data_IF_124438893904
#
_entry.id   IF_124438893904
#
_cell.length_a   1.000
_cell.length_b   1.000
_cell.length_c   1.000
_cell.angle_alpha   90.00
_cell.angle_beta   90.00
_cell.angle_gamma   90.00
#
_symmetry.space_group_name_H-M   'P 1'
#
loop_
_entity.id
_entity.type
_entity.pdbx_description
1 polymer ?
#
# COMPACT_ATOMS: atom_id res chain seq x y z
N UNK A 1 29.23 -2.82 -8.14
CA UNK A 1 29.40 -3.27 -7.10
C UNK A 1 27.48 -2.56 -6.69
N UNK A 2 26.89 -3.73 -6.36
CA UNK A 2 25.36 -2.81 -6.06
C UNK A 2 25.14 -3.30 -4.64
N UNK A 3 25.06 -1.85 -3.76
CA UNK A 3 24.94 -2.11 -2.57
C UNK A 3 23.56 -2.74 -2.37
N UNK A 4 23.49 -3.90 -1.07
CA UNK A 4 22.72 -4.64 -0.99
C UNK A 4 22.18 -3.78 0.06
N UNK A 5 21.45 -2.80 0.12
CA UNK A 5 20.47 -2.58 1.41
C UNK A 5 18.97 -2.99 1.58
N UNK A 6 19.59 -4.23 2.55
CA UNK A 6 18.47 -4.59 3.06
C UNK A 6 17.65 -3.35 3.56
N UNK A 7 16.35 -4.02 3.41
CA UNK A 7 15.29 -3.56 4.00
C UNK A 7 14.85 -3.81 5.07
N UNK A 8 15.18 -2.77 6.30
CA UNK A 8 15.35 -3.08 7.77
C UNK A 8 13.91 -3.50 8.47
N UNK A 9 12.69 -3.14 7.80
CA UNK A 9 11.40 -2.77 7.87
C UNK A 9 10.66 -4.24 8.08
N UNK A 10 10.93 -5.59 7.72
CA UNK A 10 10.03 -6.74 7.43
C UNK A 10 9.89 -7.68 8.78
N UNK A 11 9.57 -6.86 9.74
CA UNK A 11 9.60 -7.58 11.28
C UNK A 11 8.57 -6.92 11.88
N UNK A 12 6.68 -6.69 11.48
CA UNK A 12 6.20 -6.76 12.76
C UNK A 12 4.46 -7.36 12.32
N UNK A 13 3.81 -8.47 12.63
CA UNK A 13 2.52 -8.21 13.20
C UNK A 13 1.18 -8.27 11.98
N UNK A 14 1.09 -9.26 11.74
CA UNK A 14 0.25 -9.77 11.42
C UNK A 14 -1.30 -9.58 12.70
N UNK A 15 -1.70 -8.89 12.27
CA UNK A 15 -3.47 -8.86 12.96
C UNK A 15 -4.79 -9.08 11.76
N UNK A 16 -5.38 -9.66 11.97
CA UNK A 16 -6.61 -10.36 10.63
C UNK A 16 -7.77 -9.00 11.14
N UNK A 17 -8.22 -8.11 10.52
CA UNK A 17 -9.65 -7.77 10.42
C UNK A 17 -10.27 -8.30 8.69
N UNK A 18 -11.30 -8.61 9.12
CA UNK A 18 -11.75 -9.12 7.63
C UNK A 18 -12.67 -7.47 7.34
N UNK A 19 -13.02 -7.35 6.05
CA UNK A 19 -13.09 -6.35 4.98
C UNK A 19 -13.98 -5.69 5.52
N UNK A 20 -13.34 -4.40 5.79
CA UNK A 20 -13.91 -2.88 5.63
C UNK A 20 -12.68 -2.23 4.48
N UNK A 21 -13.89 -1.83 3.56
CA UNK A 21 -12.99 -0.89 2.53
C UNK A 21 -12.88 0.55 2.60
N UNK A 22 -12.86 1.00 3.52
CA UNK A 22 -12.58 2.15 3.97
C UNK A 22 -11.69 2.73 5.01
N UNK A 23 -10.66 2.86 4.56
CA UNK A 23 -9.64 3.41 5.57
C UNK A 23 -9.58 4.35 6.12
N UNK A 24 -9.89 4.15 7.89
CA UNK A 24 -10.21 5.54 8.69
C UNK A 24 -8.76 5.66 9.41
N UNK A 25 -8.07 7.22 8.97
CA UNK A 25 -6.90 7.39 9.71
C UNK A 25 -7.25 7.66 10.39
N UNK A 26 -6.78 7.11 11.66
CA UNK A 26 -6.56 7.15 13.10
C UNK A 26 -5.65 8.92 13.04
N UNK A 27 -6.01 9.47 13.94
CA UNK A 27 -4.95 10.77 13.94
C UNK A 27 -3.54 10.56 15.32
N UNK A 28 -3.45 9.54 15.22
CA UNK A 28 -2.40 8.92 15.86
C UNK A 28 -0.59 8.99 14.62
N UNK A 29 -1.01 8.76 13.70
CA UNK A 29 -0.40 9.04 12.80
C UNK A 29 0.58 9.97 11.98
N UNK A 30 0.16 11.20 13.03
CA UNK A 30 0.59 12.42 12.61
C UNK A 30 1.60 13.33 13.82
N UNK A 31 1.38 12.32 15.05
CA UNK A 31 2.16 12.58 15.97
C UNK A 31 3.83 12.34 16.64
N UNK A 32 4.51 12.53 16.02
CA UNK A 32 6.13 13.01 16.43
C UNK A 32 6.09 14.56 16.81
N UNK A 33 6.91 14.34 17.82
CA UNK A 33 7.30 15.38 18.63
C UNK A 33 6.70 16.49 18.97
N UNK A 34 6.84 16.70 20.15
CA UNK A 34 7.27 17.77 21.14
C UNK A 34 5.69 18.05 22.25
N UNK A 35 5.33 17.60 23.17
CA UNK A 35 4.77 18.10 24.66
C UNK A 35 5.52 19.70 24.62
N UNK A 36 4.63 20.51 24.18
CA UNK A 36 4.51 21.33 24.95
C UNK A 36 3.21 22.31 25.89
N UNK A 37 2.99 22.98 27.39
CA UNK A 37 1.78 23.02 27.79
C UNK A 37 1.17 23.96 26.90
N UNK A 38 -0.70 23.24 26.67
CA UNK A 38 -1.30 24.88 26.15
C UNK A 38 -2.09 24.93 26.73
N UNK A 39 -1.49 26.37 27.66
CA UNK A 39 -2.09 27.51 28.21
C UNK A 39 -3.31 27.81 27.49
N UNK A 40 -4.47 27.66 27.87
CA UNK A 40 -5.95 28.25 27.49
C UNK A 40 -5.73 30.01 26.91
N UNK A 41 -6.02 30.56 25.79
CA UNK A 41 -5.95 31.51 25.30
C UNK A 41 -6.93 31.68 24.23
N UNK A 42 -8.50 31.86 24.75
CA UNK A 42 -9.29 32.29 24.13
C UNK A 42 -9.22 33.15 23.08
N UNK A 43 -8.61 33.52 21.83
CA UNK A 43 -8.59 34.72 21.18
C UNK A 43 -8.84 34.09 19.65
N UNK A 44 -9.84 34.60 19.54
CA UNK A 44 -10.61 34.32 17.88
C UNK A 44 -9.59 34.97 17.12
N UNK A 45 -8.58 34.44 16.32
CA UNK A 45 -7.25 34.90 15.62
C UNK A 45 -7.49 34.01 14.60
N UNK A 46 -7.85 34.06 13.06
CA UNK A 46 -8.13 33.49 12.03
C UNK A 46 -6.88 33.41 11.60
N UNK A 47 -5.89 32.88 12.06
CA UNK A 47 -4.57 33.14 11.33
C UNK A 47 -4.13 31.43 10.97
N UNK A 48 -4.25 31.47 9.49
CA UNK A 48 -3.36 30.29 8.61
C UNK A 48 -2.31 30.02 9.30
N UNK A 49 -1.84 29.47 10.26
CA UNK A 49 -0.49 28.51 10.46
C UNK A 49 -0.20 27.81 9.59
N UNK A 50 0.41 28.15 8.26
CA UNK A 50 0.71 27.33 7.69
C UNK A 50 2.33 26.49 7.64
N UNK A 51 2.76 26.71 9.00
CA UNK A 51 4.19 26.28 9.46
C UNK A 51 3.73 24.73 10.15
N UNK A 52 2.55 24.41 10.35
CA UNK A 52 2.16 23.67 11.45
C UNK A 52 1.70 22.32 10.64
N UNK A 53 1.50 23.17 9.22
CA UNK A 53 0.52 21.82 8.04
C UNK A 53 -1.31 21.44 8.98
N UNK A 54 -2.11 22.30 9.55
CA UNK A 54 -2.58 22.07 10.50
C UNK A 54 -3.94 23.03 10.57
N UNK A 55 -4.68 23.48 9.13
CA UNK A 55 -5.47 24.50 8.96
C UNK A 55 -6.42 24.04 10.29
N UNK A 56 -6.71 24.81 11.22
CA UNK A 56 -7.73 24.69 12.10
C UNK A 56 -8.71 26.34 12.22
N UNK A 57 -9.10 25.90 11.04
CA UNK A 57 -10.09 27.02 10.71
C UNK A 57 -12.03 26.60 11.38
N UNK A 58 -12.12 27.56 12.49
CA UNK A 58 -13.68 27.26 13.69
C UNK A 58 -14.43 26.08 12.52
N UNK A 59 -14.49 24.81 13.09
CA UNK A 59 -16.10 23.77 12.96
C UNK A 59 -15.97 23.45 12.10
N UNK A 60 -14.75 22.90 10.68
CA UNK A 60 -14.90 21.89 9.83
C UNK A 60 -13.59 21.37 9.23
N UNK A 61 -13.16 20.09 9.74
CA UNK A 61 -12.25 19.45 9.05
C UNK A 61 -11.65 19.17 7.78
N UNK A 62 -10.61 20.36 7.57
CA UNK A 62 -10.53 20.67 5.89
C UNK A 62 -9.73 19.20 5.18
N UNK A 63 -9.59 18.07 6.24
CA UNK A 63 -8.92 17.18 6.15
C UNK A 63 -9.75 15.83 6.21
N UNK A 64 -10.16 15.21 5.02
CA UNK A 64 -10.89 13.90 5.25
C UNK A 64 -10.62 12.94 6.08
N UNK A 65 -11.71 12.34 6.92
CA UNK A 65 -11.32 11.30 7.74
C UNK A 65 -11.08 9.95 7.14
N UNK A 66 -11.96 9.73 6.30
CA UNK A 66 -11.38 8.70 5.16
C UNK A 66 -11.58 8.79 3.77
N UNK A 67 -11.25 7.96 2.82
CA UNK A 67 -11.98 8.32 1.53
C UNK A 67 -12.04 6.56 0.97
N UNK A 68 -13.24 6.52 -0.12
CA UNK A 68 -13.33 5.08 -0.32
C UNK A 68 -12.72 5.37 -2.04
N UNK A 69 -13.64 3.91 -2.24
CA UNK A 69 -12.54 3.81 -3.73
C UNK A 69 -13.54 4.55 -5.01
N UNK A 70 -14.86 5.30 -4.69
CA UNK A 70 -14.93 5.72 -5.69
C UNK A 70 -14.18 7.35 -5.76
N UNK A 71 -13.66 7.29 -4.99
CA UNK A 71 -12.75 8.76 -5.02
C UNK A 71 -11.85 8.70 -6.16
N UNK A 72 -11.33 7.33 -6.85
CA UNK A 72 -10.42 6.68 -7.56
C UNK A 72 -11.58 6.42 -8.88
N UNK A 73 -12.74 6.35 -9.01
CA UNK A 73 -13.65 5.94 -10.35
C UNK A 73 -13.16 6.74 -10.97
N UNK A 74 -14.14 8.63 -10.85
CA UNK A 74 -13.67 9.71 -11.77
C UNK A 74 -12.82 10.36 -11.47
N UNK A 75 -11.22 9.77 -10.87
CA UNK A 75 -10.19 10.80 -10.40
C UNK A 75 -9.40 11.60 -11.71
N UNK A 76 -9.34 12.86 -11.78
CA UNK A 76 -8.25 13.62 -12.53
C UNK A 76 -7.14 13.07 -12.32
N UNK A 77 -6.60 12.73 -12.56
CA UNK A 77 -4.93 12.44 -12.49
C UNK A 77 -3.90 13.88 -12.73
N UNK A 78 -2.79 14.19 -11.58
CA UNK A 78 -2.35 15.57 -11.99
C UNK A 78 -1.07 14.76 -12.30
N UNK A 79 0.24 15.87 -12.63
CA UNK A 79 1.41 15.19 -13.13
C UNK A 79 2.07 15.05 -11.82
N UNK A 80 3.01 14.03 -12.10
CA UNK A 80 3.85 13.73 -10.56
C UNK A 80 4.75 14.65 -9.98
N UNK A 81 4.89 14.40 -8.89
CA UNK A 81 5.20 15.12 -8.01
C UNK A 81 6.61 14.56 -7.29
N UNK A 82 7.53 15.45 -6.98
CA UNK A 82 8.92 14.98 -6.44
C UNK A 82 9.47 13.16 -7.08
N UNK A 83 8.84 13.74 -8.63
CA UNK A 83 9.07 11.71 -9.02
C UNK A 83 8.93 10.71 -7.77
N UNK A 84 8.00 10.89 -6.70
CA UNK A 84 7.42 9.99 -6.02
C UNK A 84 5.40 9.72 -5.81
N UNK A 85 5.00 11.17 -5.98
CA UNK A 85 3.81 11.02 -6.15
C UNK A 85 3.08 11.70 -7.10
N UNK A 86 1.69 10.89 -7.09
CA UNK A 86 0.48 11.25 -8.64
C UNK A 86 -0.74 12.03 -7.50
N UNK A 87 -0.53 13.00 -7.62
CA UNK A 87 -1.75 13.97 -6.94
C UNK A 87 -2.99 13.67 -7.77
N UNK A 88 -4.71 13.54 -7.42
CA UNK A 88 -5.60 13.50 -7.66
C UNK A 88 -6.50 13.71 -7.47
N UNK A 89 -7.03 14.45 -7.86
CA UNK A 89 -8.60 14.90 -8.08
C UNK A 89 -10.22 13.78 -8.30
N UNK A 90 -10.49 13.71 -6.94
CA UNK A 90 -11.57 12.68 -7.20
C UNK A 90 -12.60 12.94 -6.28
N UNK A 91 -14.64 12.34 -6.25
CA UNK A 91 -15.04 12.70 -4.97
C UNK A 91 -15.22 13.96 -4.25
N UNK A 92 -14.76 15.32 -4.74
CA UNK A 92 -14.36 16.37 -4.26
C UNK A 92 -13.56 16.47 -3.47
N UNK A 93 -12.33 15.15 -3.44
CA UNK A 93 -11.07 15.62 -2.30
C UNK A 93 -10.05 15.68 -3.33
N UNK A 94 -9.27 16.40 -2.61
CA UNK A 94 -7.49 16.06 -3.35
C UNK A 94 -6.72 15.20 -2.04
N UNK A 95 -6.27 14.58 -3.11
CA UNK A 95 -5.25 13.09 -2.96
C UNK A 95 -4.47 13.17 -2.79
N UNK A 96 -3.16 12.09 -2.67
CA UNK A 96 -1.88 12.03 -3.44
C UNK A 96 -2.00 10.71 -2.83
N UNK A 97 -1.37 9.74 -4.32
CA UNK A 97 -0.92 8.67 -4.54
C UNK A 97 0.96 8.29 -4.24
N UNK A 98 0.91 7.35 -3.81
CA UNK A 98 2.80 7.21 -3.75
C UNK A 98 2.64 6.15 -4.72
N UNK A 99 3.72 6.58 -5.89
CA UNK A 99 4.07 5.70 -7.03
C UNK A 99 4.02 4.30 -6.54
N UNK A 100 5.46 4.06 -5.44
CA UNK A 100 5.90 2.81 -5.26
C UNK A 100 5.24 2.03 -4.58
N UNK A 101 3.85 2.40 -3.74
CA UNK A 101 3.11 1.94 -2.54
C UNK A 101 1.89 1.19 -4.01
N UNK A 102 1.15 2.03 -4.65
CA UNK A 102 0.21 1.95 -5.72
C UNK A 102 0.94 0.76 -6.62
N UNK A 103 1.79 0.70 -7.58
CA UNK A 103 2.27 -0.30 -8.33
C UNK A 103 2.90 -1.54 -7.94
N UNK A 104 3.24 -1.40 -6.26
CA UNK A 104 3.52 -2.92 -5.80
C UNK A 104 2.16 -3.84 -5.66
N UNK A 105 1.18 -2.99 -5.32
CA UNK A 105 -0.39 -3.52 -5.08
C UNK A 105 -0.66 -4.50 -6.56
N UNK A 106 -0.58 -3.34 -7.26
CA UNK A 106 -1.18 -3.58 -8.70
C UNK A 106 -0.20 -4.60 -9.08
N UNK A 107 1.44 -5.17 -8.81
CA UNK A 107 2.12 -5.90 -9.35
C UNK A 107 1.58 -7.42 -8.08
N UNK A 108 1.39 -7.21 -6.92
CA UNK A 108 0.45 -8.86 -5.75
C UNK A 108 -0.56 -8.98 -6.21
N UNK A 109 -1.49 -8.12 -6.99
CA UNK A 109 -2.64 -8.62 -7.44
C UNK A 109 -2.42 -10.02 -8.67
N UNK A 110 -1.70 -9.10 -9.65
CA UNK A 110 -0.85 -9.46 -11.29
C UNK A 110 -0.78 -10.97 -10.62
N UNK A 111 0.38 -10.99 -9.80
CA UNK A 111 1.33 -12.40 -9.62
C UNK A 111 0.03 -12.97 -8.79
N UNK A 112 -0.51 -12.75 -7.23
CA UNK A 112 -1.36 -13.64 -7.21
C UNK A 112 -2.34 -14.15 -8.08
N UNK A 113 -2.90 -13.41 -8.94
CA UNK A 113 -3.68 -14.23 -10.30
C UNK A 113 -3.23 -14.71 -11.04
N UNK A 114 -2.47 -15.07 -11.35
CA UNK A 114 -1.27 -15.49 -11.91
C UNK A 114 -0.30 -17.06 -11.04
N UNK A 115 -0.42 -16.92 -9.81
CA UNK A 115 -0.08 -18.04 -9.32
C UNK A 115 -1.42 -18.92 -9.00
N UNK A 116 -2.25 -18.17 -8.39
CA UNK A 116 -3.64 -19.03 -8.19
C UNK A 116 -4.47 -19.41 -9.75
N UNK A 117 -4.12 -19.06 -10.80
CA UNK A 117 -4.39 -19.54 -12.34
C UNK A 117 -3.68 -21.11 -12.74
N UNK A 118 -2.51 -21.23 -11.81
CA UNK A 118 -1.13 -22.07 -12.21
C UNK A 118 -0.09 -21.52 -13.34
N UNK A 119 -0.49 -20.35 -13.84
CA UNK A 119 0.40 -20.13 -14.72
C UNK A 119 2.10 -19.88 -13.97
N UNK A 120 1.65 -19.24 -13.28
CA UNK A 120 3.56 -19.06 -12.37
C UNK A 120 4.15 -19.84 -11.43
N UNK A 121 2.96 -20.97 -11.49
CA UNK A 121 2.98 -22.14 -10.04
C UNK A 121 3.48 -23.09 -10.94
N UNK A 122 4.94 -23.75 -10.51
CA UNK A 122 5.46 -24.92 -11.03
C UNK A 122 5.90 -26.39 -9.86
N UNK A 123 6.24 -27.52 -9.93
CA UNK A 123 6.72 -28.52 -9.62
C UNK A 123 8.16 -28.56 -9.14
N UNK A 124 9.09 -28.45 -8.53
CA UNK A 124 10.32 -29.18 -8.60
C UNK A 124 10.56 -30.39 -7.78
N UNK A 125 11.51 -31.49 -8.77
CA UNK A 125 11.63 -32.78 -8.36
C UNK A 125 13.12 -32.40 -6.68
N UNK A 126 13.03 -33.12 -6.25
CA UNK A 126 14.15 -32.84 -5.32
C UNK A 126 15.30 -34.15 -6.33
N UNK A 127 16.69 -33.85 -5.81
CA UNK A 127 17.39 -34.92 -6.22
C UNK A 127 17.63 -36.15 -5.39
N UNK A 128 17.38 -35.76 -4.08
CA UNK A 128 17.34 -36.60 -3.09
C UNK A 128 16.00 -36.53 -2.30
N UNK A 129 15.60 -38.03 -1.74
CA UNK A 129 14.34 -37.67 -1.02
C UNK A 129 14.92 -36.95 0.77
N UNK A 130 14.08 -36.23 0.77
CA UNK A 130 14.23 -35.55 2.04
C UNK A 130 13.29 -36.43 3.34
N UNK A 131 14.19 -36.46 3.88
CA UNK A 131 12.75 -37.42 5.26
C UNK A 131 12.24 -36.21 5.90
N UNK A 132 11.06 -36.21 6.13
CA UNK A 132 10.35 -35.39 6.89
C UNK A 132 10.53 -35.65 8.51
N UNK A 133 10.71 -35.08 9.85
CA UNK A 133 10.52 -35.75 11.18
C UNK A 133 9.24 -35.05 11.21
N UNK A 134 7.75 -35.55 11.46
CA UNK A 134 6.59 -35.01 11.80
C UNK A 134 6.17 -35.54 13.17
N UNK A 135 5.51 -34.59 14.29
CA UNK A 135 4.79 -35.14 15.51
C UNK A 135 3.47 -36.20 15.11
N UNK A 136 2.82 -36.86 15.71
CA UNK A 136 1.89 -37.63 15.73
C UNK A 136 0.56 -37.11 15.02
N UNK A 137 0.09 -36.14 15.26
CA UNK A 137 -0.89 -34.63 14.61
C UNK A 137 -0.27 -34.69 13.57
N UNK A 138 1.02 -34.16 12.81
CA UNK A 138 1.30 -33.96 11.91
C UNK A 138 1.58 -34.60 10.35
N UNK A 139 1.42 -36.29 10.93
CA UNK A 139 1.05 -37.35 9.70
C UNK A 139 -0.72 -37.00 9.74
N UNK A 140 -1.32 -37.20 10.58
CA UNK A 140 -2.86 -36.95 10.52
C UNK A 140 -3.29 -35.78 9.62
N UNK A 141 -2.66 -34.49 9.72
CA UNK A 141 -2.99 -33.44 9.06
C UNK A 141 -2.43 -33.60 7.95
N UNK A 142 -0.93 -34.17 7.40
CA UNK A 142 -0.80 -34.64 6.19
C UNK A 142 -1.86 -35.27 5.32
N UNK A 143 -1.98 -36.32 5.98
CA UNK A 143 -3.62 -37.33 5.45
C UNK A 143 -4.75 -36.39 4.84
N UNK A 144 -4.88 -35.71 6.17
CA UNK A 144 -6.89 -35.24 5.59
C UNK A 144 -6.68 -34.12 5.09
N UNK A 145 -5.37 -33.35 4.86
CA UNK A 145 -5.46 -32.12 3.42
C UNK A 145 -4.49 -32.68 2.66
N UNK A 146 -4.08 -33.90 2.36
CA UNK A 146 -3.17 -34.33 1.23
C UNK A 146 -3.60 -34.06 -0.26
N UNK A 147 -5.00 -33.76 -0.45
CA UNK A 147 -5.51 -32.96 -1.92
C UNK A 147 -5.12 -31.36 -1.76
N UNK A 148 -5.00 -30.86 -0.81
CA UNK A 148 -4.70 -29.29 -0.93
C UNK A 148 -3.08 -29.10 -0.68
N UNK A 149 -2.18 -29.86 0.20
CA UNK A 149 -1.15 -29.85 -0.33
C UNK A 149 -0.31 -29.87 -1.86
N UNK A 150 -1.04 -31.10 -2.05
CA UNK A 150 -0.67 -32.21 -3.41
C UNK A 150 -0.76 -30.60 -4.58
N UNK A 151 -2.06 -29.88 -4.14
CA UNK A 151 -2.16 -29.26 -5.22
C UNK A 151 -1.25 -27.65 -5.29
N UNK A 152 -0.57 -27.52 -4.36
CA UNK A 152 0.31 -26.32 -4.19
C UNK A 152 1.69 -26.78 -4.68
N UNK A 153 1.70 -28.33 -4.81
CA UNK A 153 3.21 -29.06 -5.11
C UNK A 153 3.84 -29.58 -4.51
N UNK A 154 3.60 -29.86 -3.27
CA UNK A 154 4.24 -30.78 -2.31
C UNK A 154 3.91 -32.01 -2.53
N UNK A 155 4.77 -32.86 -3.30
CA UNK A 155 4.85 -34.34 -3.09
C UNK A 155 5.64 -35.13 -2.10
N UNK A 156 4.45 -35.60 -0.92
CA UNK A 156 5.16 -36.23 -0.03
C UNK A 156 4.96 -38.25 -0.23
N UNK A 157 5.81 -38.78 -0.17
CA UNK A 157 5.49 -40.26 0.50
C UNK A 157 5.12 -40.63 2.30
N UNK A 158 4.40 -41.51 2.45
CA UNK A 158 4.11 -41.63 3.82
C UNK A 158 4.58 -43.61 3.70
N UNK A 159 5.15 -43.41 4.11
CA UNK A 159 5.83 -45.25 4.32
C UNK A 159 5.22 -45.82 5.57
N UNK A 160 4.19 -46.11 6.19
CA UNK A 160 4.12 -46.88 7.20
C UNK A 160 4.79 -48.17 7.39
N UNK A 161 5.91 -48.62 7.88
CA UNK A 161 6.63 -49.83 8.40
C UNK A 161 6.17 -50.99 9.53
N UNK A 162 4.33 -50.57 9.68
CA UNK A 162 4.21 -51.79 10.15
C UNK A 162 3.56 -51.00 11.80
N UNK A 163 3.07 -51.82 12.35
CA UNK A 163 2.41 -51.09 13.64
C UNK A 163 3.61 -51.20 15.25
N UNK A 164 5.13 -51.49 14.92
CA UNK A 164 5.75 -51.01 16.24
C UNK A 164 6.38 -50.04 15.26
N UNK A 165 6.62 -49.71 14.28
CA UNK A 165 8.07 -48.85 13.70
C UNK A 165 7.09 -47.22 13.38
N UNK A 166 7.82 -46.08 13.61
CA UNK A 166 7.45 -44.51 12.98
C UNK A 166 7.05 -44.96 11.66
N UNK A 167 5.99 -43.59 11.76
CA UNK A 167 6.17 -43.16 10.03
C UNK A 167 6.88 -42.30 9.74
N UNK A 168 7.23 -42.95 8.50
CA UNK A 168 8.35 -41.84 7.74
C UNK A 168 7.93 -41.39 6.68
N UNK A 169 7.96 -39.96 6.32
CA UNK A 169 7.09 -39.30 5.42
C UNK A 169 8.68 -38.98 4.94
N UNK A 170 8.89 -38.85 3.82
CA UNK A 170 9.50 -38.26 2.35
C UNK A 170 9.20 -37.62 1.45
N UNK A 171 9.85 -36.02 1.79
CA UNK A 171 9.07 -35.34 0.59
C UNK A 171 10.03 -35.31 -0.45
N UNK A 172 9.57 -35.55 -1.85
CA UNK A 172 10.21 -35.87 -3.04
C UNK A 172 9.91 -34.58 -4.11
N UNK A 173 9.18 -33.36 -3.87
CA UNK A 173 8.99 -32.36 -4.78
C UNK A 173 8.40 -31.47 -4.03
N UNK A 174 9.07 -30.13 -4.11
CA UNK A 174 8.10 -28.92 -3.62
C UNK A 174 7.66 -28.01 -4.84
N UNK A 175 6.94 -27.47 -4.16
CA UNK A 175 6.31 -25.81 -4.86
C UNK A 175 7.17 -24.98 -5.53
N UNK A 176 7.96 -24.52 -6.45
CA UNK A 176 8.16 -23.47 -7.21
C UNK A 176 7.17 -22.22 -7.67
N UNK A 177 7.17 -21.55 -6.70
CA UNK A 177 6.28 -20.03 -7.02
C UNK A 177 7.02 -19.09 -7.92
N UNK A 178 6.90 -18.40 -8.72
CA UNK A 178 7.56 -17.37 -8.95
C UNK A 178 8.88 -17.45 -9.52
N UNK A 179 9.43 -18.60 -9.77
CA UNK A 179 11.05 -19.23 -9.64
C UNK A 179 11.38 -19.42 -8.26
N UNK A 180 10.77 -19.02 -7.12
CA UNK A 180 11.51 -19.43 -5.85
C UNK A 180 11.03 -20.85 -5.58
N UNK A 181 11.61 -21.75 -4.92
CA UNK A 181 11.21 -23.14 -4.59
C UNK A 181 10.87 -22.57 -3.10
N UNK A 182 9.85 -23.03 -2.75
CA UNK A 182 9.65 -23.33 -1.30
C UNK A 182 10.43 -24.58 -0.23
N UNK A 183 10.35 -24.74 1.04
CA UNK A 183 11.11 -26.10 1.21
C UNK A 183 10.06 -26.78 2.05
N UNK A 184 10.86 -27.68 2.99
CA UNK A 184 10.09 -28.39 4.52
C UNK A 184 9.32 -27.86 5.03
N UNK A 185 10.43 -26.64 5.75
CA UNK A 185 9.55 -25.33 6.85
C UNK A 185 8.65 -25.00 6.24
N UNK A 186 8.55 -24.24 5.11
CA UNK A 186 7.79 -24.01 4.47
C UNK A 186 5.81 -24.56 4.47
N UNK A 187 6.60 -25.97 4.09
CA UNK A 187 5.17 -26.79 4.30
C UNK A 187 4.71 -27.46 5.92
N UNK A 188 5.64 -27.33 6.76
CA UNK A 188 5.00 -27.42 8.41
C UNK A 188 4.38 -26.41 8.55
N UNK A 189 4.89 -24.70 7.73
CA UNK A 189 3.96 -23.71 8.59
C UNK A 189 2.90 -23.80 7.83
N UNK A 190 2.74 -24.09 6.68
CA UNK A 190 1.26 -24.62 6.05
C UNK A 190 0.40 -25.38 7.00
N UNK A 191 1.17 -26.79 7.04
CA UNK A 191 0.24 -27.84 8.14
C UNK A 191 0.18 -27.31 9.33
N UNK A 192 0.96 -26.59 10.17
CA UNK A 192 -0.08 -25.57 11.26
C UNK A 192 -1.14 -24.65 10.92
N UNK A 193 -1.26 -23.67 9.63
CA UNK A 193 -1.84 -22.89 9.54
C UNK A 193 -3.34 -23.89 9.22
N UNK A 194 -3.29 -24.87 8.34
CA UNK A 194 -4.48 -25.65 8.13
C UNK A 194 -4.93 -26.02 9.13
N UNK A 195 -4.18 -26.71 10.33
CA UNK A 195 -4.85 -27.03 11.99
C UNK A 195 -5.21 -25.95 12.00
N UNK A 196 -5.12 -24.70 12.09
CA UNK A 196 -5.49 -23.46 12.86
C UNK A 196 -6.91 -23.00 12.56
N UNK A 197 -6.75 -23.39 11.02
CA UNK A 197 -8.06 -22.95 10.16
C UNK A 197 -8.80 -24.09 9.95
N UNK A 198 -8.77 -25.09 10.24
CA UNK A 198 -9.69 -26.29 10.11
C UNK A 198 -9.90 -26.49 8.40
N UNK A 199 -8.73 -26.02 7.35
CA UNK A 199 -8.61 -26.53 6.14
C UNK A 199 -8.74 -25.26 5.94
N UNK A 200 -9.50 -24.22 6.27
CA UNK A 200 -10.42 -23.19 5.29
C UNK A 200 -9.45 -21.81 4.49
N UNK A 201 -7.87 -21.82 5.52
CA UNK A 201 -7.28 -21.33 4.61
C UNK A 201 -6.34 -21.93 3.33
N UNK A 202 -6.20 -21.71 2.52
CA UNK A 202 -6.01 -22.45 1.17
C UNK A 202 -4.68 -21.89 0.90
N UNK A 203 -4.09 -20.70 1.11
CA UNK A 203 -3.07 -20.17 0.31
C UNK A 203 -1.68 -20.33 1.60
N UNK A 204 -0.57 -20.94 1.66
CA UNK A 204 0.03 -21.06 1.98
C UNK A 204 0.86 -20.03 2.89
N UNK A 205 1.49 -19.40 3.84
CA UNK A 205 2.17 -17.82 4.09
C UNK A 205 3.29 -18.08 3.55
N UNK A 206 3.67 -18.75 3.11
CA UNK A 206 5.16 -18.90 2.36
C UNK A 206 5.00 -18.50 1.03
N UNK A 207 3.78 -18.41 0.27
CA UNK A 207 3.49 -17.73 -0.78
C UNK A 207 3.10 -16.35 -0.76
N UNK A 208 2.42 -16.01 0.21
CA UNK A 208 2.16 -14.84 0.46
C UNK A 208 3.74 -13.56 0.77
N UNK A 209 4.53 -14.52 0.94
CA UNK A 209 6.06 -14.27 1.40
C UNK A 209 6.36 -13.58 0.30
N UNK A 210 6.55 -14.99 -0.29
CA UNK A 210 7.34 -14.98 -1.99
C UNK A 210 6.52 -14.07 -2.82
N UNK A 211 5.09 -13.87 -2.39
CA UNK A 211 4.57 -12.21 -4.05
C UNK A 211 4.50 -11.53 -3.45
N UNK A 212 4.46 -11.22 -1.75
CA UNK A 212 5.15 -9.69 -1.30
C UNK A 212 6.40 -9.24 -1.98
N UNK A 213 7.35 -10.02 -1.45
CA UNK A 213 9.08 -9.60 -1.75
C UNK A 213 8.90 -9.81 -3.41
N UNK A 214 8.59 -10.15 -4.62
CA UNK A 214 8.16 -9.56 -5.74
C UNK A 214 7.54 -9.21 -6.50
N UNK A 215 6.89 -8.54 -5.70
CA UNK A 215 5.88 -7.45 -6.24
C UNK A 215 6.61 -6.15 -5.39
N UNK A 216 6.97 -6.09 -4.04
CA UNK A 216 7.82 -4.53 -3.95
C UNK A 216 9.06 -5.02 -4.93
N UNK A 217 10.16 -5.51 -5.32
CA UNK A 217 11.33 -5.85 -5.82
C UNK A 217 10.75 -5.18 -7.45
N UNK A 218 9.71 -5.49 -8.15
CA UNK A 218 8.99 -5.36 -9.16
C UNK A 218 8.54 -3.71 -9.69
N UNK A 219 7.98 -3.69 -8.29
CA UNK A 219 7.36 -2.16 -8.27
C UNK A 219 8.51 -0.85 -8.51
N UNK A 220 8.04 0.48 -9.59
CA UNK A 220 8.66 1.45 -9.80
C UNK A 220 8.74 2.19 -8.41
N UNK A 221 10.50 2.79 -8.50
CA UNK A 221 11.35 3.09 -7.48
C UNK A 221 11.00 4.76 -7.33
N UNK A 222 10.79 5.13 -5.92
CA UNK A 222 10.92 6.46 -5.66
C UNK A 222 12.50 7.42 -6.35
N UNK A 223 12.14 8.34 -7.72
CA UNK A 223 12.75 8.71 -8.06
C UNK A 223 13.26 8.36 -9.73
N UNK A 224 12.03 7.52 -9.98
CA UNK A 224 11.95 7.46 -11.33
C UNK A 224 10.80 8.77 -12.32
N UNK A 225 10.73 9.01 -13.02
CA UNK A 225 10.17 9.82 -13.48
C UNK A 225 8.52 9.40 -14.05
N UNK A 226 7.87 9.96 -14.42
CA UNK A 226 6.62 9.01 -15.26
C UNK A 226 6.09 10.21 -16.21
N UNK A 227 5.65 9.52 -16.80
CA UNK A 227 4.84 10.77 -18.06
C UNK A 227 3.22 10.53 -17.91
N UNK A 228 2.86 11.64 -17.94
CA UNK A 228 1.12 11.65 -17.46
C UNK A 228 0.24 10.81 -17.93
N UNK A 229 0.52 9.93 -18.98
CA UNK A 229 -0.26 8.81 -19.25
C UNK A 229 0.15 7.52 -18.31
N UNK A 230 1.50 7.04 -17.76
CA UNK A 230 2.26 6.02 -17.24
C UNK A 230 1.04 6.47 -15.52
N UNK A 231 1.03 7.86 -15.11
CA UNK A 231 0.31 8.31 -13.85
C UNK A 231 -0.93 7.70 -13.96
N UNK A 232 -1.76 7.82 -15.34
CA UNK A 232 -2.89 7.91 -15.31
C UNK A 232 -3.29 6.30 -14.88
N UNK A 233 -2.53 5.62 -16.10
CA UNK A 233 -2.32 3.93 -16.33
C UNK A 233 -2.41 3.21 -14.64
N UNK A 234 -1.34 3.73 -13.78
CA UNK A 234 -1.40 3.49 -12.39
C UNK A 234 -2.06 3.56 -11.77
N UNK A 235 -3.39 4.78 -11.64
CA UNK A 235 -4.62 5.01 -11.37
C UNK A 235 -5.64 3.99 -11.44
N UNK A 236 -5.55 3.85 -12.62
CA UNK A 236 -6.62 3.05 -13.76
C UNK A 236 -6.57 1.51 -13.00
N UNK A 237 -5.14 1.05 -13.23
CA UNK A 237 -5.22 -0.54 -12.57
C UNK A 237 -4.95 -0.59 -11.15
N UNK A 238 -4.52 0.37 -10.73
CA UNK A 238 -4.64 0.52 -8.59
C UNK A 238 -6.21 0.51 -8.38
N UNK A 239 -7.19 0.97 -9.36
CA UNK A 239 -8.90 0.89 -8.72
C UNK A 239 -9.34 -0.29 -9.25
N UNK A 240 -9.09 -1.12 -9.84
CA UNK A 240 -9.34 -2.69 -10.45
C UNK A 240 -8.72 -3.53 -9.38
N UNK A 241 -7.55 -3.03 -8.55
CA UNK A 241 -7.31 -4.31 -7.18
C UNK A 241 -8.28 -4.28 -6.29
N UNK A 242 -7.95 -5.29 -5.70
CA UNK A 242 -9.31 -5.87 -4.71
C UNK A 242 -9.28 -4.77 -3.32
N UNK A 243 -7.34 -4.48 -3.13
CA UNK A 243 -6.78 -3.46 -2.06
C UNK A 243 -6.41 -2.05 -2.29
N UNK A 244 -6.91 -1.15 -3.27
CA UNK A 244 -6.47 -1.02 -3.73
C UNK A 244 -6.32 1.06 -2.76
N UNK A 245 -6.53 1.00 -1.30
CA UNK A 245 -5.96 1.75 -0.62
C UNK A 245 -4.55 1.35 0.48
N UNK A 246 -4.16 -0.25 0.50
CA UNK A 246 -2.97 -1.03 0.48
C UNK A 246 -1.80 -1.54 0.14
N UNK A 247 -0.80 -1.16 0.04
CA UNK A 247 0.03 -1.75 -0.50
C UNK A 247 0.52 -3.42 -0.13
N UNK A 248 1.35 -4.34 -0.68
CA UNK A 248 2.04 -6.03 -0.44
C UNK A 248 2.09 -5.51 1.46
N UNK A 249 2.49 -4.36 1.94
CA UNK A 249 3.34 -4.38 3.40
C UNK A 249 1.79 -3.81 4.39
N UNK A 250 0.68 -3.65 3.47
CA UNK A 250 0.19 -2.90 4.19
C UNK A 250 -0.57 -1.53 4.64
N UNK A 251 0.55 -0.75 4.43
CA UNK A 251 1.29 0.68 4.10
C UNK A 251 0.06 1.24 3.08
N UNK A 252 -0.29 2.04 3.09
CA UNK A 252 -1.15 3.46 2.43
C UNK A 252 -1.13 3.16 0.46
N UNK A 253 -1.63 3.13 -0.21
CA UNK A 253 -1.31 3.64 -1.11
C UNK A 253 -1.80 5.01 -1.68
N UNK A 254 -3.06 5.35 -0.47
CA UNK A 254 -3.09 7.05 -1.04
C UNK A 254 -3.85 7.60 0.18
N UNK A 255 -3.44 8.67 0.32
CA UNK A 255 -3.68 9.85 1.54
C UNK A 255 -4.34 10.77 0.91
N UNK A 256 -5.92 11.11 1.93
CA UNK A 256 -6.42 12.35 1.47
C UNK A 256 -5.70 13.71 1.67
N UNK A 257 -5.64 14.56 1.28
CA UNK A 257 -5.20 15.75 1.86
C UNK A 257 -5.97 17.29 2.36
N UNK A 258 -7.18 17.30 1.23
CA UNK A 258 -7.96 18.20 1.31
C UNK A 258 -9.35 17.71 0.85
N UNK A 259 -10.43 18.28 1.79
CA UNK A 259 -11.98 18.42 0.56
C UNK A 259 -11.70 19.27 0.11
N UNK A 260 -12.13 19.65 -0.87
CA UNK A 260 -12.41 20.82 -2.08
C UNK A 260 -13.65 21.50 -1.77
N UNK A 261 -14.71 21.12 -1.16
CA UNK A 261 -15.58 21.41 -0.82
C UNK A 261 -15.80 22.27 0.43
N UNK A 262 -15.19 21.57 1.77
CA UNK A 262 -15.09 22.30 2.87
C UNK A 262 -13.84 23.04 2.69
N UNK A 263 -12.92 23.36 1.52
CA UNK A 263 -12.01 24.71 1.54
C UNK A 263 -12.07 25.55 0.71
N UNK A 264 -13.55 25.67 -0.62
CA UNK A 264 -14.31 26.74 -0.77
C UNK A 264 -15.13 27.25 0.10
N UNK A 265 -16.05 26.13 0.71
CA UNK A 265 -17.14 27.21 2.07
C UNK A 265 -15.86 27.64 2.83
N UNK A 266 -14.59 27.64 3.29
CA UNK A 266 -13.94 28.43 4.25
C UNK A 266 -13.33 29.62 3.47
N UNK A 267 -12.87 29.45 1.70
CA UNK A 267 -12.35 30.50 1.60
C UNK A 267 -13.58 32.12 1.19
N UNK A 268 -15.12 31.38 0.84
CA UNK A 268 -15.99 31.90 0.57
C UNK A 268 -16.03 32.24 2.16
N UNK A 269 -16.05 32.02 3.30
CA UNK A 269 -16.61 32.68 4.87
C UNK A 269 -15.25 33.92 4.56
N UNK A 270 -13.74 33.82 4.38
CA UNK A 270 -13.26 34.85 4.39
C UNK A 270 -13.44 35.83 3.15
N UNK A 271 -13.99 35.68 2.28
CA UNK A 271 -14.19 36.23 0.89
C UNK A 271 -15.48 37.30 1.73
N UNK A 272 -16.56 37.10 2.31
CA UNK A 272 -17.74 37.58 2.83
C UNK A 272 -17.14 38.55 3.68
N UNK A 273 -16.09 38.63 4.74
CA UNK A 273 -15.43 38.94 5.62
C UNK A 273 -14.81 39.99 5.62
N UNK A 274 -13.87 40.14 4.29
CA UNK A 274 -13.41 41.42 3.86
C UNK A 274 -14.25 42.12 3.14
N UNK A 275 -15.69 42.23 3.21
CA UNK A 275 -16.02 43.27 2.98
C UNK A 275 -16.83 44.68 3.22
N UNK A 276 -15.25 45.02 4.39
CA UNK A 276 -15.30 46.04 5.40
C UNK A 276 -14.42 47.02 5.29
N UNK A 277 -12.84 46.05 5.07
CA UNK A 277 -11.72 47.05 4.96
C UNK A 277 -11.05 46.75 3.87
N UNK A 278 -9.92 47.82 3.06
CA UNK A 278 -9.37 47.37 2.45
C UNK A 278 -7.94 46.86 2.70
N UNK A 279 -8.12 46.14 3.75
CA UNK A 279 -6.61 45.89 4.34
C UNK A 279 -6.37 44.50 3.90
N UNK A 280 -5.21 44.45 2.99
CA UNK A 280 -4.49 43.32 2.09
C UNK A 280 -4.80 42.37 3.27
N UNK A 281 -4.39 40.74 2.91
CA UNK A 281 -3.64 39.97 3.02
C UNK A 281 -2.26 39.97 3.44
N UNK A 282 -1.77 40.27 4.38
CA UNK A 282 -0.56 40.34 4.75
C UNK A 282 0.95 40.11 3.87
N UNK A 283 0.57 40.69 2.73
CA UNK A 283 1.93 41.27 1.93
C UNK A 283 1.66 40.47 0.49
N UNK A 284 0.53 39.92 0.17
CA UNK A 284 -0.15 39.32 -1.20
C UNK A 284 -0.85 40.52 -1.49
N UNK A 285 -0.01 41.21 -2.11
CA UNK A 285 -0.46 42.31 -3.01
C UNK A 285 -1.73 41.67 -4.47
N UNK A 286 -2.48 42.10 -4.54
CA UNK A 286 -3.42 41.57 -5.53
C UNK A 286 -2.47 41.97 -7.12
N UNK A 287 -1.62 41.49 -7.31
CA UNK A 287 -1.25 41.51 -8.49
C UNK A 287 -2.19 41.12 -9.66
N UNK A 288 -2.60 42.17 -10.52
CA UNK A 288 -3.57 41.98 -11.57
C UNK A 288 -2.95 41.16 -12.69
N UNK A 289 -2.95 39.70 -13.20
CA UNK A 289 -2.31 39.20 -13.74
C UNK A 289 -2.15 39.90 -15.13
N UNK A 290 -0.28 40.35 -15.15
CA UNK A 290 -0.08 40.80 -16.45
C UNK A 290 0.96 39.86 -17.30
N UNK A 291 -0.12 39.54 -18.35
CA UNK A 291 1.10 38.57 -19.30
C UNK A 291 2.30 39.43 -19.75
N UNK A 292 2.37 40.97 -19.81
CA UNK A 292 3.36 41.62 -19.77
C UNK A 292 4.54 41.30 -18.96
N UNK A 293 4.24 41.69 -17.84
CA UNK A 293 5.32 41.03 -16.81
C UNK A 293 5.64 39.64 -16.66
N UNK A 294 4.68 38.24 -17.40
CA UNK A 294 5.08 37.28 -16.98
C UNK A 294 6.09 36.80 -18.43
N UNK A 295 5.44 37.78 -19.27
CA UNK A 295 6.67 37.25 -20.52
C UNK A 295 8.34 38.20 -20.03
N UNK A 296 8.15 39.41 -19.46
CA UNK A 296 9.19 39.58 -19.31
C UNK A 296 10.46 39.21 -18.20
N UNK A 297 9.41 38.22 -17.30
CA UNK A 297 10.49 37.32 -16.79
C UNK A 297 10.51 36.16 -17.10
N UNK A 298 9.73 35.49 -18.16
CA UNK A 298 9.96 34.37 -18.87
C UNK A 298 11.69 34.18 -20.21
N UNK A 299 11.59 35.49 -20.57
CA UNK A 299 12.65 36.00 -21.57
C UNK A 299 13.59 36.36 -20.53
N UNK A 300 14.54 36.62 -19.36
CA UNK A 300 14.94 37.05 -18.40
C UNK A 300 15.42 35.68 -18.28
N UNK A 301 14.34 34.76 -17.55
CA UNK A 301 14.69 33.39 -17.36
C UNK A 301 15.75 32.29 -18.44
N UNK A 302 14.89 32.64 -19.43
CA UNK A 302 15.69 32.39 -20.33
C UNK A 302 16.55 32.62 -21.15
N UNK A 303 17.29 33.84 -20.78
CA UNK A 303 18.62 33.98 -21.57
C UNK A 303 18.33 34.88 -22.41
N UNK A 304 17.44 35.34 -22.61
CA UNK A 304 16.90 35.99 -24.63
C UNK A 304 16.66 37.41 -24.28
N UNK A 305 18.21 38.08 -23.80
CA UNK A 305 17.86 39.81 -23.65
C UNK A 305 18.85 40.02 -24.88
#
# INVERSE_FOLDING_TARGET
MKHNETCAYCTLNESHDPLDSGLKWQKSCLRTARGDKLHNLHNESNILDVSSGILHLAGDSLVPESINKNCLEDAKVLQQVDKKFIPIVGGGVLAIIDQHAADERIHLEELRQKVLSGEMKTVTYLDTEQKLVLPEIGYQLLHNYADQIQNWGWLCNICSLGSRQPTVVTLNAVPCIVGVNLTDVDLLEFLQQLADTDGSSTIPPSVHRVLNSKACRGAIMFGDTLLPSECSLIVEELKQTSLCFQCAHGRPTTVPLVNLEALHKQIAKLGLWNGGSNELWHGLHQHEPSLERAAQHLSSARGLS
#
